data_IF_843944844224
#
_entry.id   IF_843944844224
#
_cell.length_a   1.000
_cell.length_b   1.000
_cell.length_c   1.000
_cell.angle_alpha   90.00
_cell.angle_beta   90.00
_cell.angle_gamma   90.00
#
_symmetry.space_group_name_H-M   'P 1'
#
loop_
_entity.id
_entity.type
_entity.pdbx_description
1 polymer ?
#
# COMPACT_ATOMS: atom_id res chain seq x y z
N UNK A 1 -19.62 24.05 7.02
CA UNK A 1 -18.70 22.53 6.64
C UNK A 1 -18.00 23.19 6.19
N UNK A 2 -16.93 22.64 6.80
CA UNK A 2 -15.18 23.56 6.85
C UNK A 2 -14.66 23.20 5.28
N UNK A 3 -14.46 22.32 4.62
CA UNK A 3 -14.12 22.03 3.30
C UNK A 3 -14.60 20.59 2.56
N UNK A 4 -16.12 20.31 2.20
CA UNK A 4 -16.86 19.52 1.81
C UNK A 4 -16.12 19.15 0.30
N UNK A 5 -15.87 19.54 -0.53
CA UNK A 5 -15.58 19.58 -1.99
C UNK A 5 -13.97 19.40 -1.92
N UNK A 6 -13.23 19.36 -1.10
CA UNK A 6 -11.57 19.10 -1.19
C UNK A 6 -10.80 17.82 -1.73
N UNK A 7 -11.98 17.08 -2.02
CA UNK A 7 -11.49 15.65 -2.47
C UNK A 7 -12.33 15.53 -3.42
N UNK A 8 -13.04 16.54 -4.31
CA UNK A 8 -13.78 15.74 -5.35
C UNK A 8 -13.52 16.69 -6.34
N UNK A 9 -13.46 16.36 -7.82
CA UNK A 9 -12.67 17.07 -8.95
C UNK A 9 -14.04 18.00 -9.30
N UNK A 10 -13.45 19.30 -9.20
CA UNK A 10 -14.28 20.24 -9.88
C UNK A 10 -15.49 19.76 -11.41
N UNK A 11 -14.42 19.49 -12.17
CA UNK A 11 -15.50 19.42 -13.40
C UNK A 11 -16.46 18.35 -13.52
N UNK A 12 -16.95 17.40 -12.36
CA UNK A 12 -18.21 16.66 -11.82
C UNK A 12 -19.06 17.66 -11.37
N UNK A 13 -18.85 19.22 -11.42
CA UNK A 13 -19.99 20.27 -11.58
C UNK A 13 -20.52 20.37 -12.84
N UNK A 14 -19.61 20.38 -14.08
CA UNK A 14 -20.00 20.59 -15.40
C UNK A 14 -20.92 19.01 -15.62
N UNK A 15 -22.44 19.66 -16.22
CA UNK A 15 -23.27 19.14 -17.13
C UNK A 15 -22.35 18.00 -17.96
N UNK A 16 -22.22 16.73 -18.06
CA UNK A 16 -21.48 15.87 -19.32
C UNK A 16 -21.65 15.92 -20.37
N UNK A 17 -20.50 16.30 -21.34
CA UNK A 17 -20.78 16.45 -22.61
C UNK A 17 -19.89 15.36 -23.70
N UNK A 18 -20.32 14.53 -24.15
CA UNK A 18 -20.15 12.98 -24.67
C UNK A 18 -18.59 14.07 -26.13
N UNK A 19 -19.25 14.75 -26.31
CA UNK A 19 -18.45 15.70 -27.40
C UNK A 19 -16.85 16.48 -27.19
N UNK A 20 -16.54 16.25 -25.53
CA UNK A 20 -15.89 17.21 -25.05
C UNK A 20 -15.16 16.66 -23.82
N UNK A 21 -14.11 15.97 -23.91
CA UNK A 21 -12.99 15.46 -22.70
C UNK A 21 -12.74 17.22 -21.86
N UNK A 22 -12.83 17.03 -20.44
CA UNK A 22 -12.03 18.08 -19.93
C UNK A 22 -10.66 18.26 -19.92
N UNK A 23 -9.44 19.40 -20.05
CA UNK A 23 -8.40 19.00 -20.11
C UNK A 23 -7.61 18.51 -18.73
N UNK A 24 -8.02 18.60 -18.16
CA UNK A 24 -7.73 17.87 -16.39
C UNK A 24 -8.35 16.79 -16.06
N UNK A 25 -8.51 15.32 -16.85
CA UNK A 25 -9.12 14.44 -16.62
C UNK A 25 -8.48 13.57 -15.58
N UNK A 26 -8.79 13.53 -14.61
CA UNK A 26 -8.07 12.93 -13.16
C UNK A 26 -9.37 11.41 -12.36
N UNK A 27 -8.56 10.69 -12.32
CA UNK A 27 -9.90 9.99 -11.62
C UNK A 27 -9.95 10.08 -10.45
N UNK A 28 -10.61 9.78 -9.41
CA UNK A 28 -10.68 10.03 -7.75
C UNK A 28 -9.65 9.50 -7.23
N UNK A 29 -8.97 10.19 -5.99
CA UNK A 29 -7.53 9.85 -5.67
C UNK A 29 -7.65 8.28 -4.92
N UNK A 30 -8.44 7.19 -4.64
CA UNK A 30 -8.41 6.42 -4.37
C UNK A 30 -8.16 5.36 -5.50
N UNK A 31 -8.28 5.49 -6.75
CA UNK A 31 -8.03 5.10 -7.80
C UNK A 31 -6.70 5.74 -8.75
N UNK A 32 -6.17 6.40 -7.95
CA UNK A 32 -4.77 6.79 -9.02
C UNK A 32 -3.68 5.62 -8.83
N UNK A 33 -2.94 5.30 -7.41
CA UNK A 33 -2.11 4.49 -8.15
C UNK A 33 -1.85 3.23 -9.05
N UNK A 34 -3.54 2.47 -9.13
CA UNK A 34 -4.17 1.88 -10.08
C UNK A 34 -3.72 2.20 -11.35
N UNK A 35 -4.61 3.74 -11.48
CA UNK A 35 -4.56 4.23 -13.04
C UNK A 35 -2.77 5.09 -13.11
N UNK A 36 -2.13 4.81 -12.55
CA UNK A 36 -0.86 5.27 -12.77
C UNK A 36 -0.15 4.22 -13.25
N UNK A 37 -0.45 2.81 -12.53
CA UNK A 37 0.08 1.59 -13.07
C UNK A 37 -0.12 1.29 -14.80
N UNK A 38 -1.18 1.70 -15.25
CA UNK A 38 -2.26 1.26 -16.15
C UNK A 38 -1.44 2.21 -17.27
N UNK A 39 -1.39 3.33 -17.15
CA UNK A 39 -0.27 4.21 -18.18
C UNK A 39 0.61 4.46 -18.28
N UNK A 40 1.24 3.83 -17.46
CA UNK A 40 2.40 3.86 -16.88
C UNK A 40 3.53 3.00 -18.54
N UNK A 41 2.67 1.52 -18.85
CA UNK A 41 2.61 0.87 -19.81
C UNK A 41 2.52 1.80 -21.10
N UNK A 42 3.71 2.20 -21.60
CA UNK A 42 3.42 2.80 -23.30
C UNK A 42 4.17 1.76 -24.05
N UNK A 43 4.80 0.37 -23.81
CA UNK A 43 5.51 -0.15 -24.79
C UNK A 43 4.79 -1.49 -24.58
N UNK A 44 4.40 -2.26 -26.10
CA UNK A 44 4.31 -3.59 -26.29
C UNK A 44 5.19 -4.53 -25.77
N UNK A 45 4.43 -6.19 -25.51
CA UNK A 45 5.12 -7.29 -24.79
C UNK A 45 5.21 -8.22 -25.52
N UNK A 46 6.05 -8.67 -26.62
CA UNK A 46 6.01 -9.61 -27.71
C UNK A 46 4.46 -9.91 -28.36
N UNK A 47 3.27 -10.53 -28.16
CA UNK A 47 2.21 -10.53 -28.74
C UNK A 47 1.57 -9.93 -28.33
N UNK A 48 1.54 -9.05 -27.08
CA UNK A 48 0.46 -8.39 -26.01
C UNK A 48 0.48 -6.86 -26.19
N UNK A 49 -0.30 -6.24 -27.25
CA UNK A 49 0.13 -4.63 -26.84
C UNK A 49 0.24 -3.88 -25.81
N UNK A 50 0.68 -2.59 -25.70
CA UNK A 50 0.31 -1.52 -24.66
C UNK A 50 -0.79 -1.08 -24.09
N UNK A 51 -1.51 -1.40 -24.72
CA UNK A 51 -2.92 -0.91 -24.19
C UNK A 51 -3.91 -2.23 -23.56
N UNK A 52 -3.70 -3.43 -24.12
CA UNK A 52 -3.51 -4.36 -23.17
C UNK A 52 -2.97 -5.05 -21.94
N UNK A 53 -2.06 -4.47 -21.85
CA UNK A 53 -0.48 -5.09 -21.18
C UNK A 53 -1.04 -4.01 -20.12
N UNK A 54 -1.67 -2.76 -20.41
CA UNK A 54 -1.97 -1.59 -19.25
C UNK A 54 -2.74 -2.37 -18.47
N UNK A 55 -4.31 -2.41 -19.20
CA UNK A 55 -5.23 -3.33 -18.52
C UNK A 55 -4.85 -4.51 -17.35
N UNK A 56 -4.59 -5.33 -17.63
CA UNK A 56 -3.38 -6.74 -17.58
C UNK A 56 -3.17 -6.22 -16.14
N UNK A 57 -1.83 -5.20 -16.27
CA UNK A 57 -1.40 -4.61 -14.93
C UNK A 57 -2.31 -3.77 -14.03
N UNK A 58 -3.06 -3.04 -14.51
CA UNK A 58 -4.67 -2.88 -13.82
C UNK A 58 -5.01 -3.35 -12.85
N UNK A 59 -5.35 -4.60 -13.36
CA UNK A 59 -6.09 -5.61 -12.83
C UNK A 59 -5.38 -6.84 -12.07
N UNK A 60 -4.23 -6.93 -12.40
CA UNK A 60 -3.40 -8.02 -11.97
C UNK A 60 -2.67 -7.26 -10.29
N UNK A 61 -2.76 -5.71 -10.40
CA UNK A 61 -2.44 -5.11 -9.03
C UNK A 61 -2.79 -5.08 -8.03
N UNK A 62 -4.79 -5.60 -8.24
CA UNK A 62 -5.85 -6.00 -7.66
C UNK A 62 -5.95 -7.30 -7.09
N UNK A 63 -5.66 -7.86 -7.89
CA UNK A 63 -6.01 -9.76 -8.17
C UNK A 63 -4.52 -9.77 -7.44
N UNK A 64 -3.14 -9.31 -7.28
CA UNK A 64 -2.17 -10.02 -6.63
C UNK A 64 -2.48 -9.79 -5.11
N UNK A 65 -2.78 -8.62 -4.45
CA UNK A 65 -3.65 -8.56 -3.10
C UNK A 65 -4.30 -9.76 -2.86
N UNK A 66 -5.23 -10.52 -3.51
CA UNK A 66 -6.16 -11.84 -2.71
C UNK A 66 -5.65 -13.06 -3.26
N UNK A 67 -3.87 -12.64 -3.65
CA UNK A 67 -2.97 -13.86 -3.59
C UNK A 67 -2.52 -13.87 -2.75
N UNK A 68 -2.25 -12.92 -1.70
CA UNK A 68 -1.17 -11.95 -0.61
C UNK A 68 -1.60 -13.91 0.35
N UNK A 69 -2.29 -14.51 0.56
CA UNK A 69 -2.21 -15.59 1.97
C UNK A 69 -1.76 -16.80 1.01
N UNK A 70 -1.34 -16.99 0.18
CA UNK A 70 -0.39 -18.07 -0.38
C UNK A 70 0.71 -17.75 -1.04
N UNK A 71 0.60 -16.45 -1.32
CA UNK A 71 2.15 -15.67 -2.07
C UNK A 71 3.09 -15.55 0.00
N UNK A 72 2.73 -15.20 0.28
CA UNK A 72 3.25 -14.89 2.35
C UNK A 72 3.47 -16.41 2.31
N UNK A 73 4.68 -16.70 2.78
CA UNK A 73 5.16 -18.61 2.93
C UNK A 73 5.89 -18.36 4.20
N UNK A 74 6.09 -17.10 4.98
CA UNK A 74 6.30 -17.25 6.43
C UNK A 74 5.73 -17.81 7.58
N UNK A 75 5.92 -18.25 8.42
CA UNK A 75 5.19 -19.07 9.43
C UNK A 75 5.34 -17.78 10.27
N UNK A 76 5.47 -16.48 10.62
CA UNK A 76 5.28 -15.55 11.47
C UNK A 76 4.21 -14.56 11.52
N UNK A 77 2.90 -14.90 11.49
CA UNK A 77 2.01 -14.13 11.21
C UNK A 77 2.24 -12.47 11.14
N UNK A 78 2.36 -12.05 11.86
CA UNK A 78 3.00 -10.45 12.44
C UNK A 78 4.51 -9.70 12.05
N UNK A 79 4.13 -8.92 10.81
CA UNK A 79 5.31 -8.21 10.29
C UNK A 79 6.31 -7.83 11.72
N UNK A 80 5.67 -7.65 12.84
CA UNK A 80 6.06 -6.60 13.94
C UNK A 80 7.39 -7.56 14.33
N UNK A 81 7.15 -8.58 14.20
CA UNK A 81 8.73 -9.95 14.41
C UNK A 81 9.57 -10.16 12.85
N UNK A 82 9.19 -9.47 12.18
CA UNK A 82 9.79 -9.68 11.00
C UNK A 82 10.50 -8.83 10.90
N UNK A 83 12.01 -8.46 10.36
CA UNK A 83 12.92 -7.46 10.47
C UNK A 83 12.84 -6.88 9.34
N UNK A 84 13.13 -7.84 8.06
CA UNK A 84 13.50 -7.54 6.45
C UNK A 84 12.34 -7.40 6.14
N UNK A 85 11.14 -8.23 6.46
CA UNK A 85 9.41 -7.67 6.06
C UNK A 85 9.77 -6.48 6.34
N UNK A 86 9.94 -5.58 7.31
CA UNK A 86 9.36 -4.12 7.64
C UNK A 86 9.79 -3.71 7.18
N UNK A 87 10.73 -3.55 6.26
CA UNK A 87 11.73 -2.56 5.40
C UNK A 87 11.14 -2.29 3.91
N UNK A 88 10.63 -3.82 3.59
CA UNK A 88 10.15 -4.00 1.96
C UNK A 88 8.66 -3.51 2.20
N UNK A 89 8.08 -3.75 3.40
CA UNK A 89 6.49 -3.48 3.58
C UNK A 89 6.44 -1.61 3.44
N UNK A 90 7.42 -0.99 4.51
CA UNK A 90 7.50 0.58 4.29
C UNK A 90 7.75 1.35 2.87
N UNK A 91 8.80 0.54 2.21
CA UNK A 91 9.00 0.44 0.55
C UNK A 91 7.55 0.48 -0.18
N UNK A 92 7.38 -0.72 0.45
CA UNK A 92 5.80 -0.96 -0.74
C UNK A 92 4.82 0.52 -0.26
N UNK A 93 4.93 1.10 1.39
CA UNK A 93 3.76 2.01 1.22
C UNK A 93 4.03 3.29 0.88
N UNK A 94 5.75 3.60 0.96
CA UNK A 94 5.93 4.50 -0.10
C UNK A 94 5.92 4.73 -1.62
N UNK A 95 6.01 3.26 -1.90
CA UNK A 95 5.76 3.43 -3.32
C UNK A 95 4.60 3.46 -3.97
N UNK A 96 2.81 3.07 -2.93
CA UNK A 96 1.91 3.28 -2.89
C UNK A 96 1.63 4.72 -3.19
N UNK A 97 2.60 5.63 -2.32
CA UNK A 97 2.10 6.98 -2.21
C UNK A 97 2.44 7.70 -3.53
N UNK A 98 3.82 7.86 -3.73
CA UNK A 98 4.53 7.42 -4.92
C UNK A 98 3.20 7.44 -6.04
N UNK A 99 2.97 5.87 -6.70
CA UNK A 99 2.20 5.77 -7.54
C UNK A 99 0.89 6.47 -7.58
N UNK A 100 0.38 6.58 -6.25
CA UNK A 100 -1.30 7.84 -5.80
C UNK A 100 -0.34 9.26 -6.45
N UNK A 101 1.11 9.31 -6.07
CA UNK A 101 1.22 11.19 -6.63
C UNK A 101 1.21 10.93 -8.63
N UNK A 102 2.37 10.27 -8.91
CA UNK A 102 2.25 10.23 -10.20
C UNK A 102 1.08 9.92 -10.94
N UNK A 103 -0.12 9.27 -10.55
CA UNK A 103 -1.27 9.33 -10.90
C UNK A 103 -1.88 10.32 -11.16
N UNK A 104 -1.91 11.69 -10.50
CA UNK A 104 -2.46 13.01 -10.82
C UNK A 104 -1.94 13.73 -11.63
N UNK A 105 -0.27 13.50 -11.83
CA UNK A 105 0.03 13.88 -12.69
C UNK A 105 0.08 13.65 -14.27
N UNK A 106 0.79 14.77 -15.14
CA UNK A 106 0.64 14.57 -16.69
C UNK A 106 1.10 12.86 -16.78
N UNK A 107 1.06 12.37 -17.99
CA UNK A 107 1.50 11.18 -18.42
C UNK A 107 2.38 11.44 -19.78
N UNK A 108 3.84 12.22 -18.70
CA UNK A 108 4.92 12.84 -19.27
C UNK A 108 5.90 12.27 -18.25
N UNK A 109 7.14 12.59 -19.28
CA UNK A 109 8.74 12.50 -18.18
C UNK A 109 8.69 13.42 -17.16
N UNK A 110 9.10 13.38 -16.01
CA UNK A 110 10.03 11.79 -15.81
C UNK A 110 8.17 10.92 -14.71
N UNK A 111 7.11 11.04 -14.35
CA UNK A 111 6.07 10.48 -14.00
C UNK A 111 6.04 9.02 -14.89
N UNK A 112 6.41 8.61 -15.88
CA UNK A 112 6.12 7.65 -16.84
C UNK A 112 7.16 6.50 -16.08
N UNK A 113 8.44 6.94 -16.35
CA UNK A 113 9.52 6.07 -15.64
C UNK A 113 9.28 5.86 -14.50
N UNK A 114 9.02 6.60 -13.46
CA UNK A 114 8.76 6.63 -11.91
C UNK A 114 7.17 5.49 -11.72
N UNK A 115 6.53 5.34 -12.65
CA UNK A 115 5.28 4.67 -12.50
C UNK A 115 5.58 3.34 -12.93
N UNK A 116 6.50 3.15 -13.80
CA UNK A 116 6.94 2.04 -14.44
C UNK A 116 7.72 1.36 -13.35
N UNK A 117 8.83 1.87 -12.50
CA UNK A 117 9.39 1.01 -11.69
C UNK A 117 8.29 1.16 -10.30
N UNK A 118 7.49 1.93 -9.91
CA UNK A 118 6.51 1.37 -9.27
C UNK A 118 5.80 0.59 -9.27
N UNK A 119 5.67 -0.25 -10.76
CA UNK A 119 4.47 -0.99 -10.47
C UNK A 119 5.32 -2.36 -10.77
N UNK A 120 6.52 -2.18 -11.29
CA UNK A 120 7.33 -3.30 -11.37
C UNK A 120 7.74 -3.44 -10.02
N UNK A 121 8.05 -2.43 -8.84
CA UNK A 121 8.01 -2.87 -7.09
C UNK A 121 7.24 -3.75 -6.66
N UNK A 122 5.61 -2.71 -7.09
CA UNK A 122 4.51 -3.42 -6.57
C UNK A 122 4.44 -5.28 -7.02
N UNK A 123 4.57 -5.48 -8.17
CA UNK A 123 4.54 -6.79 -8.80
C UNK A 123 5.80 -7.68 -7.64
N UNK A 124 7.05 -7.05 -7.82
CA UNK A 124 8.02 -7.80 -7.18
C UNK A 124 7.57 -8.23 -6.12
N UNK A 125 7.25 -6.82 -5.37
CA UNK A 125 6.53 -6.92 -3.58
C UNK A 125 6.05 -8.65 -3.39
N UNK A 126 4.75 -8.53 -3.84
CA UNK A 126 4.37 -9.60 -4.09
C UNK A 126 4.69 -10.91 -4.86
N UNK A 127 4.68 -11.09 -5.94
CA UNK A 127 5.49 -12.15 -6.58
C UNK A 127 6.79 -12.85 -5.98
N UNK A 128 7.67 -12.38 -5.68
CA UNK A 128 9.19 -12.20 -5.37
C UNK A 128 9.44 -12.00 -4.29
N UNK A 129 9.45 -10.82 -3.72
CA UNK A 129 9.86 -10.54 -2.13
C UNK A 129 9.12 -11.25 -0.95
N UNK A 130 7.91 -11.42 -1.44
CA UNK A 130 6.90 -12.32 0.09
C UNK A 130 7.29 -13.82 -0.08
N UNK A 131 7.34 -14.38 -1.07
CA UNK A 131 7.58 -15.33 -0.90
C UNK A 131 8.83 -16.11 -0.60
N UNK A 132 9.92 -14.96 -0.97
CA UNK A 132 11.41 -15.28 -0.82
C UNK A 132 11.65 -14.81 0.84
N UNK A 133 10.88 -14.07 1.45
CA UNK A 133 10.70 -13.58 2.68
C UNK A 133 10.78 -14.89 3.28
N UNK A 134 9.86 -15.86 2.84
CA UNK A 134 9.45 -16.77 4.36
C UNK A 134 10.50 -17.62 4.27
N UNK A 135 11.15 -17.91 3.77
CA UNK A 135 12.49 -18.97 3.54
C UNK A 135 13.92 -18.22 3.84
N UNK A 136 14.34 -16.90 3.48
CA UNK A 136 15.35 -15.98 3.82
C UNK A 136 15.66 -15.56 5.22
N UNK A 137 14.10 -15.23 5.72
CA UNK A 137 13.93 -13.98 6.47
C UNK A 137 14.52 -15.30 8.47
N UNK A 138 14.93 -14.13 8.82
CA UNK A 138 15.25 -14.90 10.40
C UNK A 138 14.23 -14.43 11.19
N UNK A 139 13.14 -14.49 11.90
CA UNK A 139 12.06 -13.56 12.68
C UNK A 139 12.49 -14.04 14.21
N UNK A 140 12.15 -12.86 14.95
CA UNK A 140 12.05 -12.59 15.90
C UNK A 140 11.15 -13.33 16.94
N UNK A 141 11.47 -13.85 18.03
CA UNK A 141 10.23 -14.59 19.08
C UNK A 141 9.43 -13.80 19.11
N UNK A 142 8.20 -14.40 19.41
CA UNK A 142 6.46 -13.13 19.46
C UNK A 142 6.50 -13.58 21.11
N UNK A 143 5.70 -12.93 21.53
CA UNK A 143 5.72 -13.22 23.08
C UNK A 143 4.51 -14.27 23.40
N UNK A 144 4.49 -15.29 24.42
CA UNK A 144 3.75 -16.62 24.56
C UNK A 144 2.17 -16.26 24.66
N UNK A 145 2.04 -14.95 25.28
CA UNK A 145 0.47 -14.39 25.12
C UNK A 145 0.60 -12.97 24.67
N UNK A 146 -0.74 -12.67 24.75
CA UNK A 146 -0.67 -10.91 24.72
C UNK A 146 -0.91 -10.56 25.92
N UNK A 147 -1.39 -11.25 26.82
CA UNK A 147 -0.99 -10.30 28.06
C UNK A 147 0.58 -10.16 28.75
N UNK A 148 1.13 -11.48 28.05
CA UNK A 148 2.85 -11.05 28.27
C UNK A 148 3.10 -9.61 27.33
N UNK A 149 2.61 -9.61 26.57
CA UNK A 149 2.86 -7.93 25.21
C UNK A 149 2.47 -6.92 26.25
N UNK A 150 1.00 -7.06 26.67
CA UNK A 150 0.61 -5.83 27.45
C UNK A 150 0.99 -5.84 27.84
N UNK A 151 1.42 -6.22 29.63
CA UNK A 151 2.03 -6.22 30.69
C UNK A 151 3.82 -5.52 30.79
N UNK A 152 4.18 -5.59 29.27
CA UNK A 152 5.72 -5.40 28.78
C UNK A 152 5.53 -3.62 28.23
N UNK A 153 4.23 -3.48 27.76
CA UNK A 153 4.09 -1.96 26.94
C UNK A 153 3.74 -1.07 28.25
N UNK A 154 2.50 -1.89 29.21
CA UNK A 154 1.91 -0.79 29.97
C UNK A 154 2.02 -1.20 31.10
N UNK A 155 3.06 -1.79 31.95
CA UNK A 155 3.05 -2.72 33.59
C UNK A 155 2.09 -3.33 33.73
N UNK A 156 2.15 -4.20 34.70
CA UNK A 156 0.85 -4.93 35.57
C UNK A 156 0.06 -3.95 36.20
N UNK A 157 -1.19 -4.09 35.82
CA UNK A 157 -2.38 -3.49 36.33
C UNK A 157 -2.67 -3.78 38.02
N UNK A 158 -2.50 -4.97 38.11
CA UNK A 158 -2.31 -5.93 39.73
C UNK A 158 -1.10 -4.59 40.66
N UNK A 159 -0.44 -4.32 40.07
CA UNK A 159 0.93 -3.57 40.30
C UNK A 159 0.59 -2.20 40.26
N UNK A 160 0.05 -1.62 39.47
CA UNK A 160 -0.54 0.11 39.40
C UNK A 160 -1.56 0.13 40.53
N UNK A 161 -2.46 -0.84 41.07
CA UNK A 161 -3.96 -0.87 41.83
C UNK A 161 -3.11 -0.65 43.33
N UNK A 162 -2.29 -1.67 43.52
CA UNK A 162 -1.49 -1.74 44.77
C UNK A 162 -0.52 -0.81 45.01
N UNK A 163 0.06 -0.04 43.76
CA UNK A 163 0.40 1.16 44.18
C UNK A 163 -0.46 2.73 44.77
N UNK A 164 -1.50 2.72 43.69
CA UNK A 164 -2.71 4.02 44.17
C UNK A 164 -3.23 3.91 45.38
N UNK A 165 -3.25 2.34 45.94
CA UNK A 165 -4.06 2.16 47.39
C UNK A 165 -2.94 2.46 48.44
N UNK A 166 -1.54 2.62 48.12
CA UNK A 166 -0.65 2.60 49.04
C UNK A 166 -0.23 3.82 49.57
N UNK A 167 -0.75 5.15 49.28
CA UNK A 167 -0.89 6.65 49.43
C UNK A 167 -1.55 7.03 51.26
N UNK A 168 -0.85 6.87 52.76
CA UNK A 168 -1.77 7.20 53.13
C UNK A 168 -1.84 9.07 52.93
N UNK A 169 -3.08 9.67 53.23
CA UNK A 169 -3.88 10.66 52.99
C UNK A 169 -2.74 11.27 54.48
N UNK A 170 -1.83 12.15 54.35
CA UNK A 170 -1.15 12.94 55.60
C UNK A 170 -2.72 14.41 55.29
#
# INVERSE_FOLDING_TARGET
GFMPNFLGHPDNYIEANPLVTPAHIVPEWYLLPFYAMLRAITFDVLFINSKLFGVIVMFGSLIVLFLVPWLDTSRVRSGRFRPMFKVWFWLLVVDFVVLMWCGAMPPEQPFVIISQLGALYWFSFFLVILPLLGVLEKPKAPPATIEDDFRAHYGDPGEAAAQGSAQPAE
#
